data_IF_625818312874
#
_entry.id   IF_625818312874
#
_cell.length_a   1.000
_cell.length_b   1.000
_cell.length_c   1.000
_cell.angle_alpha   90.00
_cell.angle_beta   90.00
_cell.angle_gamma   90.00
#
_symmetry.space_group_name_H-M   'P 1'
#
loop_
_entity.id
_entity.type
_entity.pdbx_description
1 polymer ?
#
# COMPACT_ATOMS: atom_id res chain seq x y z
N UNK A 1 -12.41 4.43 14.17
CA UNK A 1 -10.73 4.03 14.62
C UNK A 1 -11.17 4.59 16.39
N UNK A 2 -10.74 4.27 17.28
CA UNK A 2 -10.37 4.15 18.60
C UNK A 2 -8.56 3.76 18.95
N UNK A 3 -7.59 5.17 18.42
CA UNK A 3 -6.93 5.06 19.03
C UNK A 3 -7.01 6.50 20.29
N UNK A 4 -6.76 6.11 21.42
CA UNK A 4 -6.94 6.82 22.25
C UNK A 4 -6.15 8.33 22.32
N UNK A 5 -6.22 9.70 22.10
CA UNK A 5 -5.33 10.91 22.23
C UNK A 5 -4.36 10.60 23.31
N UNK A 6 -4.28 9.60 24.11
CA UNK A 6 -2.62 9.14 24.86
C UNK A 6 -2.00 8.44 24.42
N UNK A 7 -3.06 7.34 23.36
CA UNK A 7 -1.95 6.47 23.47
C UNK A 7 -1.10 7.05 21.90
N UNK A 8 -1.86 7.93 21.02
CA UNK A 8 -1.41 8.60 20.09
C UNK A 8 -0.27 9.05 20.46
N UNK A 9 0.11 10.25 21.66
CA UNK A 9 0.75 11.26 22.22
C UNK A 9 2.17 10.17 22.91
N UNK A 10 1.70 9.35 23.36
CA UNK A 10 2.72 8.14 23.57
C UNK A 10 3.50 7.51 22.64
N UNK A 11 2.90 7.26 21.44
CA UNK A 11 3.42 6.75 20.06
C UNK A 11 4.54 7.64 20.14
N UNK A 12 3.85 8.81 19.61
CA UNK A 12 4.64 10.26 19.04
C UNK A 12 6.09 10.34 20.14
N UNK A 13 5.68 10.63 21.07
CA UNK A 13 6.80 10.89 21.90
C UNK A 13 7.71 9.48 22.00
N UNK A 14 7.38 8.43 21.82
CA UNK A 14 8.55 7.28 21.69
C UNK A 14 8.91 7.33 20.38
N UNK A 15 8.50 8.04 19.34
CA UNK A 15 9.24 7.88 18.20
C UNK A 15 9.87 8.83 17.78
N UNK A 16 9.58 9.83 18.78
CA UNK A 16 10.79 11.00 19.18
C UNK A 16 12.37 10.95 19.50
N UNK A 17 12.04 9.96 20.48
CA UNK A 17 12.85 9.34 21.56
C UNK A 17 14.06 8.27 20.57
N UNK A 18 13.53 7.27 19.88
CA UNK A 18 13.85 6.60 19.02
C UNK A 18 14.71 7.20 17.46
N UNK A 19 14.63 8.48 17.47
CA UNK A 19 15.59 9.03 15.96
C UNK A 19 16.88 8.34 15.59
N UNK A 20 16.55 7.11 14.97
CA UNK A 20 18.11 6.66 14.57
C UNK A 20 18.25 7.05 13.17
N UNK A 21 17.59 7.84 12.60
CA UNK A 21 17.51 8.01 10.62
C UNK A 21 17.19 9.30 10.24
N UNK A 22 16.89 10.39 11.05
CA UNK A 22 16.67 11.54 10.37
C UNK A 22 15.49 12.26 10.02
N UNK A 23 14.64 11.09 9.81
CA UNK A 23 13.64 10.75 8.94
C UNK A 23 12.25 11.67 9.65
N UNK A 24 12.66 11.53 11.12
CA UNK A 24 11.63 12.28 11.81
C UNK A 24 11.78 13.71 11.96
N UNK A 25 12.91 14.29 11.96
CA UNK A 25 12.76 15.86 11.60
C UNK A 25 12.77 16.21 10.18
N UNK A 26 12.73 15.16 9.37
CA UNK A 26 12.05 15.67 8.00
C UNK A 26 10.78 15.75 8.01
N UNK A 27 10.24 15.08 8.87
CA UNK A 27 8.47 14.74 8.41
C UNK A 27 7.93 15.89 9.95
N UNK A 28 8.56 15.85 10.65
CA UNK A 28 8.37 17.27 11.72
C UNK A 28 8.34 18.58 10.89
N UNK A 29 9.29 18.49 10.12
CA UNK A 29 9.61 20.08 9.47
C UNK A 29 8.87 19.83 7.97
N UNK A 30 8.23 19.09 7.55
CA UNK A 30 6.86 19.07 6.59
C UNK A 30 5.65 19.62 7.22
N UNK A 31 5.48 19.00 8.62
CA UNK A 31 4.00 19.62 8.98
C UNK A 31 4.39 20.88 9.86
N UNK A 32 5.16 21.57 9.55
CA UNK A 32 5.47 22.73 10.68
C UNK A 32 5.45 23.99 9.28
N UNK A 33 6.21 23.00 8.33
CA UNK A 33 6.16 24.30 7.10
C UNK A 33 5.02 23.97 6.28
N UNK A 34 4.12 22.84 6.00
CA UNK A 34 2.52 22.97 5.96
C UNK A 34 1.53 23.70 6.65
N UNK A 35 2.19 23.43 7.72
CA UNK A 35 0.77 24.46 8.72
C UNK A 35 1.10 26.13 8.67
N UNK A 36 1.82 26.59 8.28
CA UNK A 36 2.95 27.83 8.33
C UNK A 36 2.37 28.39 6.51
N UNK A 37 2.41 27.38 5.48
CA UNK A 37 1.76 27.60 4.49
C UNK A 37 0.38 27.47 4.42
N UNK A 38 -0.29 27.49 5.35
CA UNK A 38 -2.01 27.22 5.68
C UNK A 38 -2.32 26.06 4.58
N UNK A 39 -1.53 24.74 4.17
CA UNK A 39 -1.74 23.32 3.22
C UNK A 39 -2.86 22.78 3.83
N UNK A 40 -3.85 22.92 2.40
CA UNK A 40 -5.10 22.34 2.98
C UNK A 40 -4.70 20.46 2.79
N UNK A 41 -5.36 20.37 3.75
CA UNK A 41 -5.44 18.28 3.71
C UNK A 41 -6.52 17.73 3.58
N UNK A 42 -6.46 17.00 3.37
CA UNK A 42 -8.11 15.94 3.35
C UNK A 42 -7.35 14.34 3.85
N UNK A 43 -8.51 13.61 5.11
CA UNK A 43 -8.75 12.62 5.42
C UNK A 43 -9.76 11.81 5.07
N UNK A 44 -9.74 10.60 4.71
CA UNK A 44 -10.62 9.82 4.91
C UNK A 44 -11.47 9.59 6.37
N UNK A 45 -13.07 9.77 5.97
CA UNK A 45 -13.77 9.05 7.78
C UNK A 45 -13.41 8.59 8.34
N UNK A 46 -13.28 6.79 6.77
CA UNK A 46 -12.80 5.42 7.08
C UNK A 46 -11.52 5.00 6.32
N UNK A 47 -10.85 5.44 7.28
CA UNK A 47 -9.40 4.48 6.89
C UNK A 47 -9.52 2.97 6.46
N UNK A 48 -8.18 2.67 5.59
CA UNK A 48 -8.28 1.02 5.13
C UNK A 48 -7.40 0.45 6.01
N UNK A 49 -7.04 0.90 7.17
CA UNK A 49 -5.94 0.92 8.18
C UNK A 49 -6.42 1.26 9.41
N UNK A 50 -5.28 0.62 10.13
CA UNK A 50 -5.21 0.73 11.62
C UNK A 50 -4.18 1.13 11.86
N UNK A 51 -3.51 2.06 13.14
CA UNK A 51 -2.23 2.91 13.25
C UNK A 51 -1.01 1.61 13.39
N UNK A 52 -1.44 0.06 13.78
CA UNK A 52 -0.33 -0.54 13.86
C UNK A 52 -0.28 -1.35 12.52
N UNK A 53 -0.86 -1.14 11.25
CA UNK A 53 -0.40 -1.30 10.39
C UNK A 53 0.79 -0.89 9.61
N UNK A 54 1.36 0.29 10.44
CA UNK A 54 2.50 0.99 9.94
C UNK A 54 3.55 0.85 11.77
N UNK A 55 5.18 0.75 10.93
CA UNK A 55 5.69 0.66 12.20
C UNK A 55 5.78 2.40 12.92
N UNK A 56 5.51 3.49 12.79
CA UNK A 56 5.28 4.45 13.52
C UNK A 56 3.85 5.12 13.27
N UNK A 57 3.65 6.18 14.37
CA UNK A 57 2.25 7.07 14.35
C UNK A 57 2.54 7.57 13.51
N UNK A 58 3.77 8.52 13.04
CA UNK A 58 3.66 9.34 11.79
C UNK A 58 3.96 8.44 10.08
N UNK A 59 4.31 7.28 10.13
CA UNK A 59 3.59 6.43 9.06
C UNK A 59 2.57 6.62 8.89
N UNK A 60 1.53 6.02 9.86
CA UNK A 60 0.42 6.21 9.96
C UNK A 60 -0.53 7.68 9.37
N UNK A 61 -0.05 8.36 9.93
CA UNK A 61 -0.41 10.18 9.73
C UNK A 61 -0.25 10.30 8.43
N UNK A 62 1.30 10.18 7.54
CA UNK A 62 1.57 10.01 6.24
C UNK A 62 0.77 9.43 5.10
N UNK A 63 -0.08 8.32 5.54
CA UNK A 63 -0.81 7.46 5.28
C UNK A 63 -2.37 8.16 4.80
N UNK A 64 -2.63 8.88 6.03
CA UNK A 64 -3.89 9.36 6.58
C UNK A 64 -4.00 10.89 5.46
N UNK A 65 -3.05 11.62 5.92
CA UNK A 65 -3.16 12.56 4.74
C UNK A 65 -3.46 12.44 2.91
N UNK A 66 -4.39 13.35 2.44
CA UNK A 66 -4.62 13.14 1.32
C UNK A 66 -4.64 14.58 0.34
N UNK A 67 -4.07 14.90 -0.43
CA UNK A 67 -4.01 15.92 -1.61
C UNK A 67 -5.81 16.21 -1.52
N UNK A 68 -6.01 17.63 -1.32
CA UNK A 68 -7.43 18.02 -1.55
C UNK A 68 -7.60 17.93 -3.18
N UNK A 69 -6.50 18.67 -3.89
CA UNK A 69 -7.37 18.80 -5.41
C UNK A 69 -6.92 17.44 -6.13
N UNK A 70 -6.64 16.50 -5.28
CA UNK A 70 -6.48 14.72 -5.82
C UNK A 70 -8.19 13.99 -5.96
N UNK A 71 -9.08 14.63 -4.73
CA UNK A 71 -10.00 14.02 -4.53
C UNK A 71 -11.25 13.70 -5.53
N UNK A 72 -11.05 14.48 -6.65
CA UNK A 72 -11.77 14.31 -7.80
C UNK A 72 -11.34 12.82 -8.95
N UNK A 73 -10.05 12.73 -8.88
CA UNK A 73 -9.79 11.37 -9.48
C UNK A 73 -9.80 10.19 -8.59
N UNK A 74 -9.50 9.10 -9.86
CA UNK A 74 -9.59 7.64 -9.75
C UNK A 74 -9.26 7.48 -8.06
N UNK A 75 -8.14 6.97 -7.75
CA UNK A 75 -7.55 7.10 -6.93
C UNK A 75 -7.06 8.29 -6.03
N UNK A 76 -7.44 9.37 -4.96
CA UNK A 76 -6.60 9.80 -4.29
C UNK A 76 -5.43 10.14 -4.01
N UNK A 77 -4.33 10.94 -3.90
CA UNK A 77 -2.92 11.06 -4.24
C UNK A 77 -2.69 11.27 -2.60
N UNK A 78 -1.34 10.88 -2.26
CA UNK A 78 -0.71 11.40 -1.16
C UNK A 78 0.19 12.76 -1.55
N UNK A 79 1.03 12.92 -0.63
CA UNK A 79 2.28 14.52 -0.96
C UNK A 79 3.03 13.24 -0.63
N UNK A 80 3.87 13.48 -1.99
CA UNK A 80 4.96 12.45 -2.35
C UNK A 80 6.36 13.58 -1.58
N UNK A 81 6.10 15.00 -1.20
CA UNK A 81 7.32 15.53 -0.02
C UNK A 81 7.13 14.78 0.93
N UNK A 82 5.65 13.96 1.29
CA UNK A 82 5.85 13.82 2.75
C UNK A 82 6.52 12.49 3.12
N UNK A 83 6.88 12.17 4.09
CA UNK A 83 7.78 10.45 4.19
C UNK A 83 7.10 9.76 4.47
N UNK A 84 6.54 8.45 3.54
CA UNK A 84 5.31 7.57 3.24
C UNK A 84 5.25 6.54 4.76
N UNK A 85 6.12 6.60 5.59
CA UNK A 85 6.00 5.80 6.45
C UNK A 85 6.59 4.24 5.94
N UNK A 86 7.13 3.56 7.04
CA UNK A 86 7.19 1.71 6.64
C UNK A 86 6.03 0.93 7.61
N UNK A 87 5.66 -0.11 6.51
CA UNK A 87 4.42 -0.56 6.94
C UNK A 87 4.92 -1.88 8.03
N UNK A 88 4.06 -2.02 8.69
CA UNK A 88 4.74 -2.85 9.75
C UNK A 88 4.46 -4.85 8.93
N UNK A 89 6.01 -5.17 9.00
CA UNK A 89 6.20 -6.54 8.15
C UNK A 89 5.23 -7.74 8.64
N UNK A 90 4.97 -7.65 10.35
CA UNK A 90 4.32 -8.52 11.10
C UNK A 90 2.82 -8.67 10.97
N UNK A 91 2.36 -7.75 9.99
CA UNK A 91 0.92 -7.51 9.88
C UNK A 91 0.39 -7.91 8.12
N UNK A 92 -1.10 -8.26 8.32
CA UNK A 92 -2.21 -8.63 7.10
C UNK A 92 -2.17 -6.98 6.60
N UNK A 93 -1.82 -7.32 5.35
CA UNK A 93 -2.38 -5.39 5.09
C UNK A 93 -3.59 -6.08 3.77
N UNK A 94 -4.82 -5.23 4.20
CA UNK A 94 -6.22 -6.07 3.55
C UNK A 94 -6.54 -4.96 2.30
N UNK A 95 -6.16 -5.36 1.16
CA UNK A 95 -7.23 -4.40 0.25
C UNK A 95 -8.65 -4.57 -0.41
N UNK A 96 -9.45 -3.76 0.01
CA UNK A 96 -10.58 -3.66 0.36
C UNK A 96 -10.94 -2.08 -0.52
N UNK A 97 -12.75 -2.04 -0.34
CA UNK A 97 -13.64 -0.90 -1.13
C UNK A 97 -12.97 0.27 -0.13
N UNK A 98 -12.62 0.05 0.94
CA UNK A 98 -12.47 1.39 1.91
C UNK A 98 -10.66 1.86 1.24
N UNK A 99 -10.13 0.78 0.57
CA UNK A 99 -9.20 1.41 0.24
C UNK A 99 -8.88 2.11 -1.28
N UNK A 100 -9.68 2.19 -2.16
CA UNK A 100 -10.03 2.76 -3.35
C UNK A 100 -11.27 1.73 -3.81
N UNK A 101 -12.21 2.75 -4.73
CA UNK A 101 -13.12 2.08 -5.56
C UNK A 101 -12.50 1.37 -6.59
N UNK A 102 -12.76 0.17 -6.27
CA UNK A 102 -12.50 -1.22 -7.19
C UNK A 102 -12.85 -0.94 -8.56
N UNK A 103 -14.10 -0.33 -9.29
CA UNK A 103 -14.30 -0.15 -10.35
C UNK A 103 -13.39 1.11 -10.76
N UNK A 104 -13.26 2.33 -10.01
CA UNK A 104 -12.15 3.11 -10.84
C UNK A 104 -11.06 2.68 -11.14
N UNK A 105 -10.36 1.61 -10.00
CA UNK A 105 -8.91 1.14 -10.29
C UNK A 105 -8.84 0.53 -11.55
N UNK A 106 -9.67 -0.30 -11.28
CA UNK A 106 -9.63 -1.17 -12.65
C UNK A 106 -9.53 -0.47 -14.16
N UNK A 107 -10.06 0.86 -14.23
CA UNK A 107 -9.77 1.66 -15.47
C UNK A 107 -8.00 2.15 -15.21
N UNK A 108 -8.00 2.38 -13.98
CA UNK A 108 -6.25 2.65 -14.23
C UNK A 108 -5.78 1.63 -14.49
N UNK A 109 -6.03 0.50 -14.03
CA UNK A 109 -5.16 -1.02 -14.60
C UNK A 109 -4.83 -1.55 -15.26
N UNK A 110 -5.75 -0.73 -16.74
CA UNK A 110 -5.98 -0.93 -18.07
C UNK A 110 -4.54 -0.48 -18.31
N UNK A 111 -4.01 0.57 -17.68
CA UNK A 111 -2.48 1.19 -18.15
C UNK A 111 -1.26 0.68 -17.52
N UNK A 112 -1.81 -0.54 -16.36
CA UNK A 112 -0.30 -1.04 -16.08
C UNK A 112 -0.73 -3.12 -17.10
N UNK A 113 -1.23 -3.00 -17.45
CA UNK A 113 -1.69 -4.09 -18.67
C UNK A 113 -2.27 -3.67 -19.32
N UNK A 114 -1.76 -3.32 -20.84
CA UNK A 114 -2.17 -3.64 -22.32
C UNK A 114 -2.33 -4.15 -22.86
N UNK A 115 -3.51 -5.13 -23.74
CA UNK A 115 -3.35 -6.46 -24.36
C UNK A 115 -3.75 -5.67 -25.81
N UNK A 116 -2.79 -4.77 -26.81
CA UNK A 116 -2.94 -4.64 -27.95
C UNK A 116 -3.38 -5.71 -28.59
N UNK A 117 -4.81 -5.11 -30.00
CA UNK A 117 -5.02 -6.47 -30.70
C UNK A 117 -4.38 -7.24 -31.38
N UNK A 118 -3.37 -6.90 -31.28
CA UNK A 118 -2.99 -7.64 -32.52
C UNK A 118 -1.08 -7.65 -31.91
N UNK A 119 -1.06 -7.34 -30.89
CA UNK A 119 0.05 -8.08 -29.86
C UNK A 119 0.73 -9.27 -30.04
N UNK A 120 1.23 -10.02 -31.45
CA UNK A 120 2.24 -11.43 -31.38
C UNK A 120 3.01 -11.34 -29.89
N UNK A 121 3.38 -10.54 -29.12
CA UNK A 121 4.67 -10.09 -28.05
C UNK A 121 4.14 -10.44 -26.60
N UNK A 122 2.52 -10.50 -26.37
CA UNK A 122 1.86 -10.65 -25.30
C UNK A 122 1.53 -9.19 -24.45
N UNK A 123 1.02 -9.17 -23.47
CA UNK A 123 0.50 -8.07 -22.61
C UNK A 123 1.91 -7.24 -22.76
N UNK A 124 1.61 -5.86 -22.88
CA UNK A 124 2.79 -4.65 -22.48
C UNK A 124 2.48 -4.51 -21.02
N UNK A 125 3.52 -3.79 -20.61
CA UNK A 125 4.13 -3.58 -19.44
C UNK A 125 4.77 -2.33 -19.01
N UNK A 126 4.39 -1.60 -17.98
CA UNK A 126 5.31 -0.37 -17.73
C UNK A 126 6.10 -0.89 -17.14
N UNK A 127 7.75 -0.16 -17.08
CA UNK A 127 8.69 -0.49 -16.30
C UNK A 127 8.44 -0.48 -14.45
N UNK A 128 9.18 -1.90 -14.14
CA UNK A 128 8.88 -1.80 -12.40
C UNK A 128 9.46 0.14 -11.82
N UNK A 129 10.01 0.64 -12.66
CA UNK A 129 9.83 2.38 -11.63
C UNK A 129 8.55 2.82 -12.48
N UNK A 130 8.34 3.22 -13.69
CA UNK A 130 6.38 3.85 -13.57
C UNK A 130 5.58 3.07 -12.24
N UNK A 131 5.70 1.86 -12.66
CA UNK A 131 4.20 1.00 -11.68
C UNK A 131 4.71 1.43 -10.07
N UNK A 132 5.94 1.34 -9.65
CA UNK A 132 6.71 2.36 -8.27
C UNK A 132 6.03 3.50 -8.19
N UNK A 133 6.36 4.63 -9.17
CA UNK A 133 5.67 6.02 -9.41
C UNK A 133 4.26 5.98 -9.09
N UNK A 134 3.59 5.21 -9.62
CA UNK A 134 2.17 5.08 -9.79
C UNK A 134 1.31 4.83 -8.42
N UNK A 135 2.07 3.58 -7.69
CA UNK A 135 1.72 2.99 -6.72
C UNK A 135 2.35 4.02 -5.04
N UNK A 136 2.93 4.59 -5.78
CA UNK A 136 3.90 5.58 -4.35
C UNK A 136 2.91 6.57 -4.34
N UNK A 137 2.02 7.04 -5.65
CA UNK A 137 1.46 8.57 -5.37
C UNK A 137 0.28 8.31 -4.55
N UNK A 138 0.16 7.12 -4.94
CA UNK A 138 -1.70 6.77 -3.96
C UNK A 138 -1.84 6.92 -2.67
N UNK A 139 -2.29 7.79 -2.10
CA UNK A 139 -2.83 7.45 -0.62
C UNK A 139 -3.59 6.28 -0.34
N UNK A 140 -3.08 6.31 1.31
CA UNK A 140 -3.79 5.19 1.81
C UNK A 140 -2.64 4.36 2.38
N UNK A 141 -3.31 3.06 2.86
CA UNK A 141 -2.20 1.66 3.18
C UNK A 141 -1.70 1.24 2.02
N UNK A 142 -3.33 0.42 1.24
CA UNK A 142 -2.92 0.22 -0.08
C UNK A 142 -2.15 0.49 -1.09
N UNK A 143 -1.77 1.90 -1.16
CA UNK A 143 -0.79 2.59 -2.02
C UNK A 143 0.33 1.91 -1.67
N UNK A 144 0.73 2.13 -0.28
CA UNK A 144 2.15 1.35 0.08
C UNK A 144 2.54 -0.08 0.10
N UNK A 145 1.28 -0.57 0.36
CA UNK A 145 1.00 -2.13 -0.17
C UNK A 145 1.97 -2.66 -1.47
N UNK A 146 1.03 -1.71 -2.32
CA UNK A 146 1.12 -2.47 -3.62
C UNK A 146 2.10 -1.64 -4.37
N UNK A 147 3.12 -0.41 -3.37
CA UNK A 147 4.31 -0.32 -3.72
C UNK A 147 5.18 -1.25 -3.35
N UNK A 148 5.36 -1.24 -2.13
CA UNK A 148 6.26 -2.25 -1.61
C UNK A 148 6.38 -4.08 -2.36
N UNK A 149 5.32 -4.30 -2.88
CA UNK A 149 4.88 -5.51 -3.80
C UNK A 149 6.18 -5.48 -5.05
N UNK A 150 6.42 -4.27 -5.00
CA UNK A 150 7.23 -3.32 -6.62
C UNK A 150 8.76 -3.85 -6.15
N UNK A 151 8.95 -3.78 -5.31
CA UNK A 151 10.78 -4.27 -4.69
C UNK A 151 10.83 -5.86 -4.51
N UNK A 152 11.98 -5.47 -5.57
CA UNK A 152 12.19 -6.62 -6.07
C UNK A 152 13.27 -7.39 -4.96
N UNK A 153 13.65 -7.13 -3.80
CA UNK A 153 14.33 -7.62 -2.92
C UNK A 153 13.41 -8.24 -1.93
N UNK A 154 12.74 -8.18 -1.91
CA UNK A 154 11.21 -7.93 -0.55
C UNK A 154 10.35 -9.78 -1.42
N UNK A 155 10.71 -9.54 -2.88
CA UNK A 155 9.54 -11.10 -2.99
C UNK A 155 10.55 -12.67 -2.63
N UNK A 156 10.46 -12.23 -1.25
CA UNK A 156 10.96 -13.57 -0.93
C UNK A 156 9.92 -14.46 -0.23
N UNK A 157 9.58 -15.69 -0.23
CA UNK A 157 8.75 -16.19 0.28
C UNK A 157 8.56 -15.72 1.96
N UNK A 158 7.77 -15.42 2.55
CA UNK A 158 8.08 -14.47 3.58
C UNK A 158 7.29 -15.09 5.06
N UNK A 159 5.98 -15.90 4.34
CA UNK A 159 5.58 -16.87 5.37
C UNK A 159 6.01 -18.12 5.70
N UNK A 160 6.13 -18.66 7.13
CA UNK A 160 6.80 -19.70 7.50
C UNK A 160 6.13 -20.73 6.82
N UNK A 161 4.81 -21.25 6.97
CA UNK A 161 3.99 -22.37 5.96
C UNK A 161 4.00 -22.34 4.32
N UNK A 162 5.23 -21.92 4.04
CA UNK A 162 5.69 -21.79 2.79
C UNK A 162 4.34 -20.97 1.64
N UNK A 163 5.00 -20.92 0.02
CA UNK A 163 4.18 -19.86 -0.36
C UNK A 163 3.69 -20.46 -1.88
N UNK A 164 2.67 -20.73 -2.76
CA UNK A 164 2.63 -20.95 -4.12
C UNK A 164 2.95 -19.79 -5.28
N UNK A 165 3.12 -20.86 -5.89
CA UNK A 165 4.19 -20.07 -7.45
C UNK A 165 3.23 -20.30 -8.62
N UNK A 166 1.64 -20.49 -8.44
CA UNK A 166 0.87 -20.92 -9.30
C UNK A 166 -0.52 -20.02 -8.77
N UNK A 167 -0.72 -18.37 -10.00
CA UNK A 167 -2.07 -17.66 -9.74
C UNK A 167 -3.31 -18.62 -9.22
N UNK A 168 -4.67 -17.95 -8.62
CA UNK A 168 -5.86 -18.94 -8.69
C UNK A 168 -6.06 -20.61 -8.05
N UNK A 169 -4.99 -20.60 -7.25
CA UNK A 169 -5.29 -21.75 -6.63
C UNK A 169 -6.42 -21.90 -5.68
N UNK A 170 -7.17 -22.69 -5.18
CA UNK A 170 -8.79 -22.71 -4.85
C UNK A 170 -8.29 -23.03 -3.34
N UNK A 171 -6.94 -23.11 -2.79
CA UNK A 171 -6.64 -23.06 -1.57
C UNK A 171 -6.05 -21.51 -0.97
N UNK A 172 -6.94 -20.84 -0.22
CA UNK A 172 -6.74 -19.80 0.34
C UNK A 172 -5.53 -19.89 1.69
N UNK A 173 -4.99 -20.76 2.09
CA UNK A 173 -4.51 -20.94 2.98
C UNK A 173 -2.68 -20.85 2.79
N UNK A 174 -2.38 -19.82 1.84
CA UNK A 174 -1.27 -20.32 1.20
C UNK A 174 -1.03 -18.93 0.70
N UNK A 175 -0.16 -17.82 0.66
CA UNK A 175 -0.06 -16.33 -0.38
C UNK A 175 1.03 -17.09 -1.74
N UNK A 176 0.25 -16.24 -2.89
CA UNK A 176 0.86 -16.29 -3.77
C UNK A 176 2.18 -15.52 -3.76
N UNK A 177 3.33 -16.00 -4.22
CA UNK A 177 4.74 -15.51 -4.29
C UNK A 177 4.93 -15.47 -5.96
N UNK A 178 4.65 -14.21 -6.11
CA UNK A 178 4.83 -13.59 -7.83
C UNK A 178 6.22 -13.96 -8.43
N UNK A 179 6.59 -14.90 -9.17
CA UNK A 179 8.26 -14.86 -9.87
C UNK A 179 8.89 -13.29 -10.14
N UNK A 180 7.89 -12.63 -10.81
CA UNK A 180 8.42 -11.38 -11.21
C UNK A 180 7.35 -10.11 -10.64
N UNK A 181 7.96 -8.93 -10.97
CA UNK A 181 6.68 -7.51 -10.87
C UNK A 181 5.48 -7.88 -11.78
N UNK A 182 5.82 -8.19 -13.13
CA UNK A 182 4.73 -7.93 -14.22
C UNK A 182 3.79 -9.51 -13.67
N UNK A 183 4.27 -10.36 -13.16
CA UNK A 183 3.44 -11.78 -12.51
C UNK A 183 2.58 -11.02 -10.96
N UNK A 184 2.59 -9.87 -10.25
CA UNK A 184 2.59 -9.82 -9.36
C UNK A 184 1.56 -8.70 -9.87
N UNK A 185 1.61 -7.73 -11.25
CA UNK A 185 0.67 -6.89 -11.56
C UNK A 185 -0.53 -7.46 -12.12
N UNK A 186 0.03 -8.99 -12.72
CA UNK A 186 -1.31 -9.62 -13.65
C UNK A 186 -2.14 -10.12 -12.37
N UNK A 187 -1.71 -10.45 -11.11
CA UNK A 187 -2.63 -10.83 -9.91
C UNK A 187 -3.11 -10.15 -9.34
N UNK A 188 -2.90 -8.56 -9.44
CA UNK A 188 -3.22 -7.55 -8.67
C UNK A 188 -4.61 -7.15 -9.17
N UNK A 189 -4.25 -7.18 -10.78
CA UNK A 189 -4.98 -6.58 -11.88
C UNK A 189 -6.41 -7.32 -11.57
N UNK A 190 -5.89 -9.05 -11.72
CA UNK A 190 -7.14 -10.19 -11.32
C UNK A 190 -7.94 -9.98 -10.14
N UNK A 191 -7.31 -9.36 -9.37
CA UNK A 191 -7.85 -9.33 -7.94
C UNK A 191 -9.10 -8.16 -7.81
N UNK A 192 -8.60 -7.40 -8.43
CA UNK A 192 -9.09 -5.79 -8.29
C UNK A 192 -10.14 -5.99 -9.35
N UNK A 193 -10.32 -6.86 -10.41
CA UNK A 193 -11.00 -7.15 -11.52
C UNK A 193 -12.24 -7.84 -11.02
N UNK A 194 -11.98 -8.59 -10.48
CA UNK A 194 -12.99 -9.75 -9.15
C UNK A 194 -14.00 -8.98 -8.50
N UNK A 195 -13.49 -7.57 -7.86
CA UNK A 195 -13.81 -6.97 -7.05
C UNK A 195 -13.90 -7.64 -5.73
N UNK A 196 -12.75 -8.47 -5.22
CA UNK A 196 -12.37 -9.21 -3.99
C UNK A 196 -11.69 -8.53 -3.60
N UNK A 197 -11.81 -8.40 -1.97
CA UNK A 197 -10.59 -8.42 -1.29
C UNK A 197 -9.68 -9.02 -0.70
N UNK A 198 -8.17 -8.88 -1.03
CA UNK A 198 -7.71 -9.43 -0.87
C UNK A 198 -6.31 -9.21 0.16
N UNK A 199 -5.22 -9.69 0.56
CA UNK A 199 -4.26 -9.51 1.82
C UNK A 199 -2.81 -9.65 0.89
N UNK A 200 -2.00 -8.62 1.61
CA UNK A 200 -0.91 -8.41 1.41
C UNK A 200 0.03 -8.62 2.53
N UNK A 201 1.46 -9.51 2.73
CA UNK A 201 2.07 -9.67 3.65
C UNK A 201 3.47 -9.27 3.40
N UNK A 202 4.61 -8.91 4.34
CA UNK A 202 6.08 -8.62 3.89
C UNK A 202 6.71 -9.13 5.29
N UNK A 203 6.42 -10.28 5.69
CA UNK A 203 7.19 -10.96 6.69
C UNK A 203 5.75 -12.22 6.83
N UNK A 204 6.20 -12.83 8.13
CA UNK A 204 6.02 -13.67 9.00
C UNK A 204 4.65 -13.22 9.70
N UNK A 205 3.31 -13.94 9.51
CA UNK A 205 1.95 -13.29 10.39
C UNK A 205 1.71 -14.44 11.16
N UNK A 206 0.97 -14.09 12.26
CA UNK A 206 0.75 -15.21 13.34
C UNK A 206 -0.20 -15.87 12.52
N UNK A 207 -1.65 -15.36 11.76
CA UNK A 207 -2.69 -15.86 11.50
C UNK A 207 -2.73 -15.97 9.99
N UNK A 208 -3.02 -17.05 9.35
CA UNK A 208 -3.14 -16.52 7.50
C UNK A 208 -4.08 -16.43 7.45
N UNK A 209 -4.59 -15.48 6.78
CA UNK A 209 -5.96 -14.61 6.15
C UNK A 209 -6.55 -15.59 5.51
N UNK A 210 -8.06 -15.80 5.71
CA UNK A 210 -8.79 -17.03 5.17
C UNK A 210 -9.59 -16.11 4.00
N UNK A 211 -8.42 -15.44 2.72
CA UNK A 211 -8.84 -14.85 1.31
C UNK A 211 -7.72 -14.53 0.82
N UNK A 212 -7.89 -14.67 -0.33
CA UNK A 212 -6.31 -14.22 -1.37
C UNK A 212 -5.39 -13.81 -0.58
N UNK A 213 -4.25 -14.08 -1.12
CA UNK A 213 -3.36 -13.35 -0.22
C UNK A 213 -1.99 -13.29 -1.17
N UNK A 214 -1.48 -12.36 -1.39
CA UNK A 214 -0.17 -11.92 -2.20
C UNK A 214 0.92 -11.57 -1.05
N UNK A 215 2.37 -12.27 -1.13
CA UNK A 215 3.60 -12.29 -0.47
C UNK A 215 4.98 -11.62 -0.93
#
# INVERSE_FOLDING_TARGET
MKVTPDELIGSIQLALEENESGKLYHTISWYASASCHGREICWPTQPDFDFYDFQTAFGALSALLVRKDSIPELVPKRFTDLAPGFLNKSRVHIVNQNSFDFYKVQRLLRKLKSVGLLSLHGPDYPTVEETRAIFDNWAGRSGRALFALMRKAEWTCSYGGGCRNVPNSMMPNLPYHPANYKRAIDEIVRLIGMSRPFAITFGNVTSAPNMMWIC
#
